data_IF_476850566786
#
_entry.id   IF_476850566786
#
_cell.length_a   1.000
_cell.length_b   1.000
_cell.length_c   1.000
_cell.angle_alpha   90.00
_cell.angle_beta   90.00
_cell.angle_gamma   90.00
#
_symmetry.space_group_name_H-M   'P 1'
#
loop_
_entity.id
_entity.type
_entity.pdbx_description
1 polymer ?
#
# COMPACT_ATOMS: atom_id res chain seq x y z
N UNK A 1 -64.34 -28.52 12.37
CA UNK A 1 -63.49 -28.44 13.69
C UNK A 1 -62.29 -28.60 13.68
N UNK A 2 -61.61 -27.91 14.08
CA UNK A 2 -59.78 -27.58 14.05
C UNK A 2 -59.58 -28.10 15.48
N UNK A 3 -58.33 -28.65 15.32
CA UNK A 3 -57.44 -28.99 16.27
C UNK A 3 -56.04 -28.55 15.83
N UNK A 4 -55.74 -27.61 16.57
CA UNK A 4 -54.15 -27.08 16.48
C UNK A 4 -53.22 -28.00 17.12
N UNK A 5 -52.00 -28.35 17.13
CA UNK A 5 -51.14 -28.35 18.24
C UNK A 5 -49.69 -27.87 17.76
N UNK A 6 -49.24 -26.41 18.29
CA UNK A 6 -48.35 -25.70 18.37
C UNK A 6 -46.77 -26.91 18.17
N UNK A 7 -45.83 -26.21 17.66
CA UNK A 7 -44.23 -26.40 18.40
C UNK A 7 -43.54 -25.15 17.94
N UNK A 8 -43.60 -24.25 19.12
CA UNK A 8 -42.81 -23.21 19.34
C UNK A 8 -41.03 -23.15 19.33
N UNK A 9 -40.66 -22.95 18.76
CA UNK A 9 -38.89 -22.87 19.11
C UNK A 9 -38.88 -21.41 18.90
N UNK A 10 -38.82 -21.00 20.23
CA UNK A 10 -38.18 -19.56 20.22
C UNK A 10 -36.51 -19.71 20.04
N UNK A 11 -36.49 -19.08 19.57
CA UNK A 11 -34.81 -18.30 18.75
C UNK A 11 -34.95 -17.04 18.55
N UNK A 12 -34.90 -16.96 20.30
CA UNK A 12 -34.89 -14.91 19.94
C UNK A 12 -33.07 -14.73 20.01
N UNK A 13 -32.79 -13.49 19.48
CA UNK A 13 -32.02 -12.72 19.63
C UNK A 13 -30.36 -12.89 18.84
N UNK A 14 -30.84 -13.13 17.22
CA UNK A 14 -29.65 -12.25 16.59
C UNK A 14 -30.10 -11.55 15.10
N UNK A 15 -31.47 -10.84 15.09
CA UNK A 15 -32.64 -10.51 13.87
C UNK A 15 -32.35 -9.06 14.46
N UNK A 16 -32.02 -8.09 14.96
CA UNK A 16 -32.25 -6.91 14.89
C UNK A 16 -30.46 -6.02 14.20
N UNK A 17 -29.72 -6.56 14.39
CA UNK A 17 -28.41 -6.02 13.73
C UNK A 17 -28.48 -6.06 12.64
N UNK A 18 -28.47 -7.39 12.43
CA UNK A 18 -28.34 -7.65 10.44
C UNK A 18 -29.40 -7.18 9.51
N UNK A 19 -30.75 -6.75 10.39
CA UNK A 19 -31.33 -6.19 9.38
C UNK A 19 -31.37 -4.06 8.95
N UNK A 20 -30.58 -3.62 9.56
CA UNK A 20 -30.25 -1.94 9.70
C UNK A 20 -29.22 -2.03 8.34
N UNK A 21 -28.51 -3.01 7.82
CA UNK A 21 -27.78 -2.85 6.49
C UNK A 21 -28.19 -3.53 5.33
N UNK A 22 -29.58 -4.24 5.30
CA UNK A 22 -29.70 -4.57 4.17
C UNK A 22 -30.23 -3.62 3.03
N UNK A 23 -29.66 -3.14 2.05
CA UNK A 23 -29.73 -2.26 1.09
C UNK A 23 -30.62 -3.07 0.35
N UNK A 24 -32.11 -3.63 0.26
CA UNK A 24 -32.90 -4.28 -0.45
C UNK A 24 -32.43 -3.39 -1.92
N UNK A 25 -31.66 -3.69 -2.66
CA UNK A 25 -32.10 -3.67 -4.24
C UNK A 25 -33.31 -4.46 -4.69
N UNK A 26 -34.11 -4.10 -4.32
CA UNK A 26 -35.25 -5.36 -4.69
C UNK A 26 -36.01 -4.50 -6.94
N UNK A 27 -34.51 -5.22 -7.52
CA UNK A 27 -34.69 -4.96 -8.84
C UNK A 27 -35.84 -6.40 -8.82
N UNK A 28 -36.98 -5.81 -9.40
CA UNK A 28 -38.06 -6.53 -9.15
C UNK A 28 -38.33 -8.01 -10.38
N UNK A 29 -37.31 -8.18 -11.08
CA UNK A 29 -36.89 -10.12 -11.22
C UNK A 29 -35.68 -10.22 -11.54
N UNK A 30 -35.09 -11.61 -11.61
CA UNK A 30 -34.02 -12.30 -11.76
C UNK A 30 -33.14 -11.93 -12.92
N UNK A 31 -33.93 -11.67 -14.06
CA UNK A 31 -33.27 -11.10 -15.51
C UNK A 31 -33.18 -9.84 -15.64
N UNK A 32 -33.75 -9.19 -14.97
CA UNK A 32 -33.01 -7.40 -14.59
C UNK A 32 -31.73 -7.43 -13.56
N UNK A 33 -31.84 -8.17 -12.79
CA UNK A 33 -30.33 -7.83 -12.17
C UNK A 33 -29.19 -8.65 -13.01
N UNK A 34 -29.77 -9.92 -13.25
CA UNK A 34 -28.46 -10.49 -14.10
C UNK A 34 -27.83 -9.42 -15.36
N UNK A 35 -28.75 -8.84 -15.85
CA UNK A 35 -29.08 -8.00 -17.35
C UNK A 35 -27.89 -6.91 -16.71
N UNK A 36 -28.34 -5.87 -15.54
CA UNK A 36 -27.36 -5.09 -14.62
C UNK A 36 -26.27 -5.65 -14.11
N UNK A 37 -26.03 -6.52 -13.24
CA UNK A 37 -25.13 -6.74 -12.54
C UNK A 37 -23.67 -7.56 -12.96
N UNK A 38 -23.82 -8.18 -14.55
CA UNK A 38 -22.84 -8.40 -15.25
C UNK A 38 -22.07 -7.73 -15.97
N UNK A 39 -22.93 -6.44 -16.54
CA UNK A 39 -22.01 -5.54 -17.39
C UNK A 39 -21.59 -4.80 -16.28
N UNK A 40 -21.98 -4.23 -15.35
CA UNK A 40 -21.37 -3.60 -14.10
C UNK A 40 -20.04 -4.46 -13.60
N UNK A 41 -20.10 -5.41 -13.05
CA UNK A 41 -18.96 -6.24 -12.54
C UNK A 41 -17.67 -6.29 -13.71
N UNK A 42 -18.50 -6.43 -15.00
CA UNK A 42 -17.27 -6.09 -15.96
C UNK A 42 -16.48 -5.34 -16.15
N UNK A 43 -17.25 -3.99 -16.09
CA UNK A 43 -16.87 -2.53 -16.31
C UNK A 43 -15.87 -2.25 -14.96
N UNK A 44 -16.59 -3.08 -14.21
CA UNK A 44 -15.60 -2.51 -12.58
C UNK A 44 -14.46 -3.74 -12.89
N UNK A 45 -14.08 -4.45 -13.41
CA UNK A 45 -13.25 -5.41 -13.31
C UNK A 45 -12.38 -4.48 -14.44
N UNK A 46 -12.71 -3.97 -15.73
CA UNK A 46 -12.04 -3.52 -16.56
C UNK A 46 -11.49 -2.62 -16.40
N UNK A 47 -12.44 -1.12 -15.55
CA UNK A 47 -11.61 0.05 -15.91
C UNK A 47 -11.57 0.52 -14.72
N UNK A 48 -11.29 -0.37 -13.61
CA UNK A 48 -10.63 -0.19 -11.94
C UNK A 48 -9.97 -1.22 -11.78
N UNK A 49 -9.76 -2.35 -11.60
CA UNK A 49 -9.21 -3.53 -11.14
C UNK A 49 -8.00 -3.67 -12.15
N UNK A 50 -8.09 -3.92 -13.33
CA UNK A 50 -7.18 -4.14 -14.27
C UNK A 50 -6.30 -2.81 -14.31
N UNK A 51 -6.60 -1.48 -14.64
CA UNK A 51 -5.71 -0.40 -14.76
C UNK A 51 -5.14 -0.25 -13.08
N UNK A 52 -5.38 -0.04 -12.14
CA UNK A 52 -5.23 0.19 -10.83
C UNK A 52 -3.98 -1.53 -10.53
N UNK A 53 -4.25 -2.67 -10.88
CA UNK A 53 -2.93 -3.91 -10.67
C UNK A 53 -1.97 -3.41 -12.01
N UNK A 54 -2.40 -3.27 -12.87
CA UNK A 54 -1.52 -2.67 -14.20
C UNK A 54 -0.40 -1.23 -13.58
N UNK A 55 -0.94 -0.34 -12.81
CA UNK A 55 -0.06 0.37 -12.22
C UNK A 55 0.17 0.39 -10.91
N UNK A 56 0.24 -0.33 -10.43
CA UNK A 56 0.45 -0.96 -8.71
C UNK A 56 2.24 -1.89 -9.26
N UNK A 57 1.97 -2.64 -10.30
CA UNK A 57 2.88 -3.58 -11.26
C UNK A 57 4.43 -2.34 -12.08
N UNK A 58 3.66 -1.36 -12.60
CA UNK A 58 4.57 -0.66 -13.30
C UNK A 58 5.29 0.15 -12.19
N UNK A 59 4.16 0.94 -10.90
CA UNK A 59 5.31 1.78 -10.03
C UNK A 59 6.34 0.85 -9.03
N UNK A 60 5.94 -0.46 -8.77
CA UNK A 60 6.97 -1.01 -8.15
C UNK A 60 8.18 -1.78 -9.04
N UNK A 61 8.40 -1.25 -10.48
CA UNK A 61 9.11 -1.31 -11.92
C UNK A 61 9.74 -0.35 -10.88
N UNK A 62 9.22 0.66 -11.33
CA UNK A 62 10.02 2.23 -11.14
C UNK A 62 10.50 2.53 -10.04
N UNK A 63 10.05 1.96 -8.59
CA UNK A 63 10.46 1.89 -7.27
C UNK A 63 11.92 1.17 -7.36
N UNK A 64 12.06 0.48 -8.00
CA UNK A 64 12.96 -0.65 -7.76
C UNK A 64 14.09 -0.06 -9.07
N UNK A 65 13.70 0.41 -10.03
CA UNK A 65 14.97 0.91 -10.70
C UNK A 65 15.70 2.35 -10.42
N UNK A 66 14.70 3.02 -9.49
CA UNK A 66 15.36 4.28 -8.32
C UNK A 66 16.28 3.60 -7.27
N UNK A 67 15.68 2.59 -6.82
CA UNK A 67 16.60 2.04 -5.57
C UNK A 67 17.52 1.16 -6.26
N UNK A 68 17.76 0.89 -7.48
CA UNK A 68 19.03 0.78 -7.93
C UNK A 68 20.13 2.01 -8.05
N UNK A 69 19.53 2.66 -8.75
CA UNK A 69 19.79 3.86 -9.47
C UNK A 69 20.72 4.26 -7.86
N UNK A 70 20.00 4.93 -6.72
CA UNK A 70 20.92 4.58 -5.25
C UNK A 70 22.20 4.06 -5.05
N UNK A 71 21.84 2.57 -5.10
CA UNK A 71 22.69 1.52 -4.88
C UNK A 71 23.98 1.92 -5.69
N UNK A 72 23.68 2.37 -6.47
CA UNK A 72 24.84 2.56 -8.05
C UNK A 72 25.64 4.05 -7.83
N UNK A 73 24.67 5.00 -7.35
CA UNK A 73 25.69 6.41 -6.40
C UNK A 73 26.09 5.88 -5.35
N UNK A 74 26.30 5.40 -4.82
CA UNK A 74 26.27 4.76 -3.35
C UNK A 74 27.65 3.88 -3.45
N UNK A 75 27.64 2.73 -4.51
CA UNK A 75 28.79 2.23 -4.75
C UNK A 75 29.87 3.20 -5.50
N UNK A 76 29.40 3.71 -6.06
CA UNK A 76 30.60 5.28 -6.58
C UNK A 76 30.97 5.86 -6.08
N UNK A 77 30.50 6.05 -5.08
CA UNK A 77 30.91 6.98 -4.57
C UNK A 77 32.10 6.43 -3.37
N UNK A 78 31.72 5.16 -3.18
CA UNK A 78 32.75 4.36 -2.63
C UNK A 78 33.94 3.45 -3.24
N UNK A 79 33.66 3.65 -4.30
CA UNK A 79 35.11 2.71 -4.97
C UNK A 79 35.95 3.98 -5.22
N UNK A 80 35.98 5.64 -5.01
CA UNK A 80 36.83 6.50 -5.29
C UNK A 80 37.85 6.99 -3.92
N UNK A 81 38.98 6.90 -4.29
CA UNK A 81 40.15 7.19 -3.49
C UNK A 81 39.83 8.80 -2.90
N UNK A 82 39.84 9.50 -4.34
CA UNK A 82 39.60 10.66 -3.83
C UNK A 82 38.44 11.47 -4.59
N UNK A 83 37.19 11.25 -3.70
CA UNK A 83 35.55 11.66 -4.21
C UNK A 83 36.04 13.60 -5.07
N UNK A 84 35.15 13.16 -5.94
CA UNK A 84 34.36 14.74 -7.16
C UNK A 84 32.77 14.74 -6.00
N UNK A 85 32.92 15.68 -5.21
CA UNK A 85 31.96 15.88 -4.30
C UNK A 85 31.37 16.87 -5.11
N UNK A 86 31.56 17.72 -6.11
CA UNK A 86 30.99 18.22 -7.11
C UNK A 86 30.13 17.48 -8.13
N UNK A 87 30.98 16.78 -8.53
CA UNK A 87 29.92 15.55 -9.63
C UNK A 87 29.16 14.92 -8.64
N UNK A 88 29.31 14.43 -7.46
CA UNK A 88 28.50 13.43 -6.99
C UNK A 88 27.09 14.45 -6.82
N UNK A 89 27.16 15.41 -5.59
CA UNK A 89 25.86 16.02 -5.50
C UNK A 89 25.35 16.83 -6.48
N UNK A 90 25.59 16.68 -7.47
CA UNK A 90 25.27 17.09 -9.16
C UNK A 90 24.07 15.94 -9.20
N UNK A 91 25.06 14.49 -9.63
CA UNK A 91 24.41 13.48 -9.44
C UNK A 91 23.31 12.89 -8.73
N UNK A 92 23.24 13.42 -7.52
CA UNK A 92 22.58 13.50 -6.06
C UNK A 92 21.13 13.60 -6.40
N UNK A 93 21.65 15.44 -6.47
CA UNK A 93 20.43 16.30 -6.89
C UNK A 93 19.38 16.02 -7.55
N UNK A 94 19.94 15.37 -9.08
CA UNK A 94 19.61 15.19 -10.15
C UNK A 94 18.72 13.83 -9.81
N UNK A 95 18.66 12.62 -9.20
CA UNK A 95 18.04 11.41 -8.59
C UNK A 95 17.36 11.95 -7.61
N UNK A 96 17.48 12.71 -6.94
CA UNK A 96 16.62 13.91 -5.75
C UNK A 96 15.55 14.33 -6.39
N UNK A 97 15.66 15.35 -7.66
CA UNK A 97 14.34 15.89 -8.37
C UNK A 97 14.05 14.53 -9.26
N UNK A 98 14.18 13.76 -9.90
CA UNK A 98 14.12 12.54 -10.61
C UNK A 98 12.62 12.23 -9.62
N UNK A 99 13.01 11.68 -8.32
CA UNK A 99 12.04 11.16 -7.49
C UNK A 99 10.95 11.57 -7.25
N UNK A 100 11.40 13.39 -7.08
CA UNK A 100 10.38 14.71 -6.63
C UNK A 100 9.52 14.38 -7.50
N UNK A 101 9.90 14.77 -8.98
CA UNK A 101 8.75 14.81 -10.06
C UNK A 101 8.15 13.53 -10.18
N UNK A 102 8.64 12.27 -10.42
CA UNK A 102 8.15 11.19 -10.36
C UNK A 102 6.84 10.74 -8.76
N UNK A 103 7.49 11.82 -7.77
CA UNK A 103 6.48 11.42 -6.54
C UNK A 103 4.74 12.49 -6.97
N UNK A 104 5.15 13.75 -7.72
CA UNK A 104 4.34 14.80 -8.06
C UNK A 104 3.61 13.72 -9.02
N UNK A 105 3.48 13.11 -10.04
CA UNK A 105 2.78 12.54 -11.21
C UNK A 105 2.11 11.88 -10.92
N UNK A 106 2.54 10.49 -9.58
CA UNK A 106 2.00 9.03 -9.33
C UNK A 106 1.25 9.43 -7.83
N UNK A 107 1.21 10.45 -7.04
CA UNK A 107 0.59 10.61 -5.83
C UNK A 107 -0.87 10.50 -5.96
N UNK A 108 -1.46 11.53 -6.97
CA UNK A 108 -2.91 10.87 -7.45
C UNK A 108 -3.22 9.72 -7.63
N UNK A 109 -2.63 8.98 -8.58
CA UNK A 109 -2.83 7.76 -8.71
C UNK A 109 -2.61 7.05 -7.69
N UNK A 110 -2.02 6.89 -7.17
CA UNK A 110 -1.44 6.28 -6.09
C UNK A 110 -2.24 6.09 -4.67
N UNK A 111 -3.15 7.51 -4.57
CA UNK A 111 -4.16 7.39 -3.75
C UNK A 111 -5.63 6.77 -4.63
N UNK A 112 -5.76 6.93 -5.50
CA UNK A 112 -6.75 6.20 -5.86
C UNK A 112 -6.78 4.83 -6.00
N UNK A 113 -5.27 4.28 -5.93
CA UNK A 113 -4.94 2.91 -5.85
C UNK A 113 -5.63 2.37 -4.62
N UNK A 114 -4.93 3.09 -3.41
CA UNK A 114 -5.42 3.08 -2.20
C UNK A 114 -6.74 3.16 -1.86
N UNK A 115 -7.29 4.17 -2.51
CA UNK A 115 -8.60 3.81 -2.29
C UNK A 115 -9.51 2.80 -2.79
N UNK A 116 -8.97 2.65 -4.26
CA UNK A 116 -9.78 1.37 -5.09
C UNK A 116 -9.69 -0.31 -4.39
N UNK A 117 -8.40 -0.49 -3.69
CA UNK A 117 -7.94 -1.25 -2.66
C UNK A 117 -8.80 -1.11 -1.26
N UNK A 118 -9.53 -0.48 -0.47
CA UNK A 118 -10.08 0.05 0.50
C UNK A 118 -11.63 -0.28 0.32
N UNK A 119 -12.21 0.46 -1.00
CA UNK A 119 -13.28 -0.38 -1.80
C UNK A 119 -13.40 -1.91 -1.99
N UNK A 120 -12.31 -2.65 -2.59
CA UNK A 120 -12.43 -3.67 -3.19
C UNK A 120 -12.44 -4.71 -2.14
N UNK A 121 -11.36 -4.39 -0.70
CA UNK A 121 -11.12 -5.19 0.48
C UNK A 121 -13.20 -4.66 1.20
N UNK A 122 -13.51 -3.79 1.39
CA UNK A 122 -14.75 -3.60 2.05
C UNK A 122 -16.30 -4.43 1.26
N UNK A 123 -16.10 -4.47 0.19
CA UNK A 123 -16.78 -5.01 -0.58
C UNK A 123 -16.67 -6.53 -0.58
N UNK A 124 -15.51 -6.86 -0.75
CA UNK A 124 -15.19 -7.89 -0.53
C UNK A 124 -15.56 -8.64 0.60
N UNK A 125 -15.36 -8.24 1.95
CA UNK A 125 -15.67 -9.06 3.16
C UNK A 125 -17.48 -8.62 3.08
N UNK A 126 -18.07 -7.86 2.50
CA UNK A 126 -19.16 -7.43 2.64
C UNK A 126 -19.90 -8.80 2.05
N UNK A 127 -19.44 -8.99 0.81
CA UNK A 127 -20.14 -10.32 0.27
C UNK A 127 -19.87 -11.34 0.42
N UNK A 128 -18.41 -11.66 1.07
CA UNK A 128 -18.22 -12.98 1.61
C UNK A 128 -19.15 -13.07 3.55
N UNK A 129 -19.39 -12.12 3.99
CA UNK A 129 -20.58 -12.12 5.05
C UNK A 129 -21.94 -12.29 4.90
N UNK A 130 -22.29 -12.40 3.62
CA UNK A 130 -24.12 -12.44 2.94
C UNK A 130 -23.76 -13.35 2.39
N UNK A 131 -22.64 -14.04 2.16
CA UNK A 131 -22.91 -15.05 1.21
C UNK A 131 -23.07 -16.50 1.76
N UNK A 132 -24.10 -16.63 2.70
CA UNK A 132 -24.68 -17.67 3.39
C UNK A 132 -24.96 -19.19 2.14
N UNK A 133 -25.40 -18.32 1.16
CA UNK A 133 -25.61 -20.06 0.03
C UNK A 133 -24.87 -19.75 -1.26
N UNK A 134 -23.80 -19.01 -1.49
CA UNK A 134 -22.89 -18.74 -2.63
C UNK A 134 -21.83 -19.96 -2.98
N UNK A 135 -21.84 -20.39 -4.15
CA UNK A 135 -20.96 -21.28 -4.95
C UNK A 135 -19.43 -21.35 -4.32
N UNK A 136 -19.39 -22.67 -4.06
CA UNK A 136 -17.22 -22.36 -3.52
C UNK A 136 -16.69 -22.43 -4.32
N UNK A 137 -16.61 -21.96 -5.59
CA UNK A 137 -15.72 -21.64 -6.86
C UNK A 137 -16.29 -19.80 -6.77
N UNK A 138 -16.73 -19.11 -6.39
CA UNK A 138 -17.70 -17.64 -6.55
C UNK A 138 -16.45 -17.31 -5.17
N UNK A 139 -16.90 -18.11 -3.66
CA UNK A 139 -16.02 -17.56 -2.91
C UNK A 139 -14.20 -17.85 -3.09
N UNK A 140 -13.92 -18.74 -3.51
CA UNK A 140 -12.57 -19.11 -4.12
C UNK A 140 -12.16 -17.64 -4.92
N UNK A 141 -12.95 -17.41 -5.76
CA UNK A 141 -12.54 -16.10 -6.43
C UNK A 141 -12.26 -14.80 -5.85
N UNK A 142 -13.58 -14.94 -4.89
CA UNK A 142 -13.47 -13.38 -4.08
C UNK A 142 -12.40 -13.35 -2.94
N UNK A 143 -12.25 -14.20 -2.56
CA UNK A 143 -10.56 -14.55 -1.35
C UNK A 143 -9.59 -14.18 -2.48
N UNK A 144 -9.38 -14.88 -3.28
CA UNK A 144 -8.26 -14.53 -4.41
C UNK A 144 -8.02 -13.46 -4.95
N UNK A 145 -9.19 -12.44 -5.04
CA UNK A 145 -9.08 -11.22 -5.56
C UNK A 145 -8.25 -10.24 -4.78
N UNK A 146 -9.11 -10.19 -3.31
CA UNK A 146 -8.96 -9.78 -2.25
C UNK A 146 -7.39 -9.75 -1.42
N UNK A 147 -7.35 -11.41 -1.58
CA UNK A 147 -5.73 -11.56 -1.13
C UNK A 147 -4.70 -10.44 -2.17
N UNK A 148 -4.72 -10.68 -3.16
CA UNK A 148 -3.95 -10.39 -4.60
C UNK A 148 -3.73 -9.03 -4.48
N UNK A 149 -4.96 -8.24 -4.55
CA UNK A 149 -4.80 -6.80 -4.04
C UNK A 149 -4.31 -6.08 -3.27
N UNK A 150 -4.52 -6.47 -1.96
CA UNK A 150 -4.04 -5.88 -0.97
C UNK A 150 -2.48 -6.78 -0.91
N UNK A 151 -2.16 -8.07 -1.37
CA UNK A 151 -0.72 -8.01 -1.45
C UNK A 151 0.29 -7.13 -2.47
N UNK A 152 -0.39 -6.65 -3.46
CA UNK A 152 0.06 -5.62 -4.16
C UNK A 152 0.31 -4.44 -4.29
N UNK A 153 -0.83 -4.16 -3.24
CA UNK A 153 -0.82 -2.84 -2.58
C UNK A 153 0.49 -2.77 -1.31
N UNK A 154 0.50 -3.76 -0.94
CA UNK A 154 1.90 -3.97 0.45
C UNK A 154 2.89 -3.95 -0.35
N UNK A 155 3.18 -4.56 -1.61
CA UNK A 155 4.26 -4.81 -2.24
C UNK A 155 4.41 -3.28 -2.85
N UNK A 156 3.96 -2.13 -3.38
CA UNK A 156 3.62 -1.06 -4.16
C UNK A 156 4.22 -0.40 -2.74
N UNK A 157 3.66 -0.14 -1.48
CA UNK A 157 3.65 0.38 -0.49
C UNK A 157 5.67 0.49 0.42
N UNK A 158 6.11 -1.17 -0.04
CA UNK A 158 7.36 -1.60 0.14
C UNK A 158 7.96 -1.23 -0.52
N UNK A 159 7.46 -1.23 -1.95
CA UNK A 159 9.02 -0.74 -2.69
C UNK A 159 9.18 0.57 -2.91
N UNK A 160 8.23 1.70 -2.08
CA UNK A 160 7.79 2.93 -1.97
C UNK A 160 8.88 3.57 -0.70
N UNK A 161 9.00 2.95 0.31
CA UNK A 161 9.50 2.87 0.96
C UNK A 161 11.18 2.00 1.28
N UNK A 162 11.10 1.23 0.25
CA UNK A 162 12.56 0.85 -0.15
C UNK A 162 13.50 1.91 -0.92
N UNK A 163 12.38 2.94 -1.70
CA UNK A 163 13.35 3.88 -2.06
C UNK A 163 14.05 5.08 -0.98
N UNK A 164 13.36 5.60 -0.33
CA UNK A 164 13.52 6.31 0.87
C UNK A 164 14.47 5.52 1.69
N UNK A 165 14.42 4.17 2.00
CA UNK A 165 15.77 3.95 2.67
C UNK A 165 17.02 3.51 2.11
N UNK A 166 16.94 3.36 0.80
CA UNK A 166 18.43 3.28 0.01
C UNK A 166 18.66 4.43 -0.32
N UNK A 167 17.96 5.73 -0.49
CA UNK A 167 18.06 7.38 -0.10
C UNK A 167 19.14 7.64 1.48
N UNK A 168 17.99 7.43 2.50
CA UNK A 168 18.77 7.33 3.47
C UNK A 168 20.36 6.41 4.19
N UNK A 169 20.07 5.46 3.15
CA UNK A 169 21.79 4.37 3.22
C UNK A 169 23.03 5.19 2.55
N UNK A 170 22.21 6.04 1.41
CA UNK A 170 23.29 7.02 0.74
C UNK A 170 24.21 8.35 1.67
N UNK A 171 22.68 8.44 2.44
CA UNK A 171 23.40 9.97 3.48
C UNK A 171 24.39 9.56 4.76
N UNK A 172 24.30 7.93 5.11
CA UNK A 172 24.63 7.33 6.42
C UNK A 172 26.05 7.12 5.53
N UNK A 173 26.38 6.58 4.89
CA UNK A 173 27.70 6.20 4.29
C UNK A 173 28.48 7.82 3.76
N UNK A 174 27.63 8.28 2.89
CA UNK A 174 28.31 9.78 2.48
C UNK A 174 29.08 10.51 4.45
N UNK A 175 28.30 10.41 5.40
CA UNK A 175 28.74 10.61 6.96
C UNK A 175 29.82 9.95 7.11
N UNK A 176 30.09 9.06 6.59
CA UNK A 176 31.35 8.03 6.94
C UNK A 176 32.35 8.08 5.83
N UNK A 177 32.42 8.84 4.91
CA UNK A 177 33.74 9.28 4.42
C UNK A 177 34.46 10.14 4.99
N UNK A 178 36.13 9.62 4.68
CA UNK A 178 37.07 10.67 5.29
C UNK A 178 37.05 11.98 4.56
N UNK A 179 36.70 13.53 5.16
CA UNK A 179 36.80 14.52 4.56
C UNK A 179 38.53 14.71 4.07
N UNK A 180 38.95 14.86 2.94
CA UNK A 180 40.20 15.51 3.14
C UNK A 180 40.06 17.03 2.84
N UNK A 181 40.95 17.13 3.86
CA UNK A 181 41.56 18.58 4.27
C UNK A 181 41.07 19.72 2.98
N UNK A 182 41.59 19.43 2.48
CA UNK A 182 41.42 20.16 0.88
C UNK A 182 40.39 20.52 0.11
N UNK A 183 39.14 19.93 0.51
CA UNK A 183 38.11 20.17 0.31
C UNK A 183 36.46 19.82 1.25
N UNK A 184 37.11 20.82 2.39
CA UNK A 184 36.10 20.62 3.86
C UNK A 184 35.08 21.12 2.99
N UNK A 185 34.92 22.47 2.37
CA UNK A 185 33.35 23.13 2.57
C UNK A 185 32.28 22.39 1.18
N UNK A 186 33.01 21.96 0.14
CA UNK A 186 32.39 21.04 -0.87
C UNK A 186 31.88 19.61 0.07
N UNK A 187 32.46 19.34 0.92
CA UNK A 187 32.30 17.94 1.57
C UNK A 187 31.16 17.92 2.34
N UNK A 188 31.31 18.54 2.98
CA UNK A 188 30.12 19.41 3.90
C UNK A 188 28.89 20.26 3.45
N UNK A 189 28.73 20.56 1.91
CA UNK A 189 27.78 20.55 1.23
C UNK A 189 27.11 19.22 0.47
N UNK A 190 27.75 18.36 0.50
CA UNK A 190 27.58 16.72 -0.14
C UNK A 190 26.78 16.16 1.12
N UNK A 191 27.03 16.38 2.30
CA UNK A 191 26.64 15.74 3.54
C UNK A 191 25.43 16.40 3.65
N UNK A 192 25.30 17.25 3.42
CA UNK A 192 24.01 18.49 3.62
C UNK A 192 22.84 18.19 2.80
N UNK A 193 23.12 17.86 1.14
CA UNK A 193 22.18 17.63 0.23
C UNK A 193 22.08 15.99 0.36
N UNK A 194 22.62 15.49 0.98
CA UNK A 194 22.14 13.92 0.68
C UNK A 194 21.69 13.59 2.34
N UNK A 195 21.59 14.57 3.05
CA UNK A 195 21.06 14.21 4.82
C UNK A 195 19.45 15.07 4.26
N UNK A 196 18.93 15.50 3.22
CA UNK A 196 17.75 15.90 2.79
C UNK A 196 16.64 14.71 2.55
N UNK A 197 15.58 14.48 3.00
CA UNK A 197 15.08 13.63 2.96
C UNK A 197 14.62 13.13 1.65
N UNK A 198 14.31 12.33 1.36
CA UNK A 198 13.81 12.00 -0.10
C UNK A 198 12.70 10.78 0.46
N UNK A 199 11.38 11.16 0.35
CA UNK A 199 10.42 10.64 0.27
C UNK A 199 8.96 10.35 -0.85
N UNK A 200 8.99 8.96 -1.40
CA UNK A 200 7.97 9.24 -2.47
C UNK A 200 6.33 8.97 -1.02
N UNK A 201 5.63 9.34 -1.55
CA UNK A 201 4.17 9.43 -1.08
C UNK A 201 3.80 10.82 -0.28
N UNK A 202 4.16 11.50 0.02
CA UNK A 202 3.67 12.85 1.27
C UNK A 202 2.64 13.69 1.31
N UNK A 203 1.69 13.67 -0.01
CA UNK A 203 0.38 14.17 -0.26
C UNK A 203 -0.81 14.18 -0.42
N UNK A 204 -0.56 12.51 0.15
CA UNK A 204 -1.97 12.05 0.00
C UNK A 204 -2.26 11.53 1.61
N UNK A 205 -2.33 12.38 2.82
CA UNK A 205 -2.69 12.33 4.01
C UNK A 205 -2.62 11.41 4.68
N UNK A 206 -1.49 10.10 4.31
CA UNK A 206 -0.61 8.90 4.55
C UNK A 206 0.38 8.73 4.39
N UNK A 207 1.50 8.80 5.13
CA UNK A 207 2.72 8.36 4.71
C UNK A 207 2.83 6.41 4.03
N UNK A 208 2.44 5.79 3.11
CA UNK A 208 2.99 4.90 2.51
C UNK A 208 3.83 4.21 3.51
N UNK A 209 5.06 4.44 4.02
CA UNK A 209 5.48 4.13 5.25
C UNK A 209 5.42 3.44 6.56
N UNK A 210 4.30 4.47 6.95
CA UNK A 210 3.78 4.20 8.55
C UNK A 210 2.51 3.16 8.87
N UNK A 211 1.59 2.56 7.56
CA UNK A 211 0.80 2.08 7.42
C UNK A 211 1.25 0.65 7.83
N UNK A 212 1.95 -0.48 7.46
CA UNK A 212 2.57 -1.27 7.82
C UNK A 212 3.44 -1.22 8.95
N UNK A 213 4.47 0.04 9.24
CA UNK A 213 5.33 -0.22 10.85
C UNK A 213 4.59 0.03 12.13
N UNK A 214 3.34 1.39 11.99
CA UNK A 214 2.75 1.77 13.35
C UNK A 214 2.00 -0.02 13.72
N UNK A 215 1.14 -0.95 12.67
CA UNK A 215 0.33 -2.03 12.84
C UNK A 215 1.55 -2.59 13.55
N UNK A 216 2.18 -3.19 12.61
CA UNK A 216 3.87 -3.78 13.50
C UNK A 216 4.40 -3.41 14.84
N UNK A 217 4.26 -2.45 15.05
CA UNK A 217 4.74 -1.99 16.24
C UNK A 217 4.06 -1.77 17.38
N UNK A 218 2.53 -1.69 16.88
CA UNK A 218 1.37 -1.60 18.27
C UNK A 218 1.39 -2.92 18.66
N UNK A 219 1.39 -3.91 17.46
CA UNK A 219 0.83 -5.34 18.29
C UNK A 219 1.89 -6.30 18.67
N UNK A 220 3.29 -5.49 18.73
CA UNK A 220 4.75 -5.87 19.21
C UNK A 220 5.00 -5.21 20.56
N UNK A 221 4.46 -3.69 20.43
CA UNK A 221 4.35 -3.04 22.23
C UNK A 221 3.68 -3.70 22.74
N UNK A 222 2.04 -4.18 22.31
CA UNK A 222 1.05 -4.88 23.41
C UNK A 222 1.26 -6.00 23.84
N UNK A 223 2.37 -6.92 22.85
CA UNK A 223 2.57 -8.24 23.88
C UNK A 223 3.87 -8.35 24.60
N UNK A 224 4.08 -6.58 24.53
CA UNK A 224 5.72 -6.40 25.63
C UNK A 224 4.96 -5.59 26.93
N UNK A 225 3.66 -4.87 26.54
CA UNK A 225 3.13 -4.63 28.04
C UNK A 225 2.18 -6.09 28.75
N UNK A 226 1.70 -6.82 27.65
CA UNK A 226 1.35 -8.01 28.35
C UNK A 226 2.30 -9.00 29.65
N UNK A 227 3.49 -9.35 28.96
CA UNK A 227 4.49 -9.69 30.19
C UNK A 227 5.03 -8.93 30.98
N UNK A 228 4.74 -7.86 31.21
CA UNK A 228 5.45 -6.91 32.29
C UNK A 228 4.04 -6.83 33.07
N UNK A 229 2.49 -7.43 33.19
CA UNK A 229 2.07 -7.19 34.03
C UNK A 229 1.45 -8.62 35.13
N UNK A 230 2.64 -9.70 34.44
CA UNK A 230 2.19 -11.20 34.98
C UNK A 230 3.17 -11.09 35.78
N UNK A 231 4.22 -10.14 36.72
CA UNK A 231 4.86 -10.27 37.69
C UNK A 231 5.12 -9.43 38.52
#
# INVERSE_FOLDING_TARGET
MASATSIVIHASSKTEVQKRFSVDFNMGSPEVFLSVFIPLSVCFLLLFVIPVNTFMIYFISVCHDIQQLFQAHKAKMNSRSAPDYRYLTKNYNYLRNLVMEMNSQTSCVVFWAALANVFSLYFGIAVILDSEESFIGERISIYTLIIFSTFMFFLMCLWADGVSSSAASVAREAQMLDGDLASSAMHVRYILAVSQDVQMTQDAGVPCGRIGVVAGERILARRRDEQYQIH
#
